data_IF_187471430197
#
_entry.id   IF_187471430197
#
_cell.length_a   1.000
_cell.length_b   1.000
_cell.length_c   1.000
_cell.angle_alpha   90.00
_cell.angle_beta   90.00
_cell.angle_gamma   90.00
#
_symmetry.space_group_name_H-M   'P 1'
#
loop_
_entity.id
_entity.type
_entity.pdbx_description
1 polymer ?
#
# COMPACT_ATOMS: atom_id res chain seq x y z
N UNK A 1 -28.83 -23.11 -17.63
CA UNK A 1 -28.33 -22.27 -17.48
C UNK A 1 -27.18 -22.17 -18.59
N UNK A 2 -26.23 -21.01 -18.80
CA UNK A 2 -25.50 -21.03 -20.03
C UNK A 2 -23.98 -21.17 -19.22
N UNK A 3 -22.70 -22.22 -19.87
CA UNK A 3 -21.72 -21.89 -19.55
C UNK A 3 -20.40 -21.29 -20.44
N UNK A 4 -20.03 -20.06 -20.16
CA UNK A 4 -19.32 -19.85 -20.42
C UNK A 4 -17.88 -20.21 -20.39
N UNK A 5 -16.97 -20.41 -22.02
CA UNK A 5 -15.92 -20.54 -21.44
C UNK A 5 -15.40 -20.02 -20.86
N UNK A 6 -13.77 -20.56 -19.85
CA UNK A 6 -13.22 -20.02 -19.26
C UNK A 6 -11.53 -18.91 -20.29
N UNK A 7 -11.49 -19.12 -20.98
CA UNK A 7 -11.18 -18.24 -21.81
C UNK A 7 -11.33 -16.89 -22.16
N UNK A 8 -12.14 -17.18 -21.95
CA UNK A 8 -12.86 -15.10 -21.78
C UNK A 8 -12.24 -14.59 -20.32
N UNK A 9 -12.49 -15.43 -19.01
CA UNK A 9 -12.09 -14.54 -18.08
C UNK A 9 -10.37 -14.42 -18.28
N UNK A 10 -9.69 -15.68 -18.63
CA UNK A 10 -8.40 -15.71 -18.46
C UNK A 10 -8.08 -14.43 -19.44
N UNK A 11 -8.80 -14.06 -20.27
CA UNK A 11 -8.14 -12.93 -21.31
C UNK A 11 -8.17 -11.89 -20.72
N UNK A 12 -9.09 -11.32 -19.13
CA UNK A 12 -9.35 -10.24 -19.36
C UNK A 12 -7.75 -9.82 -17.53
N UNK A 13 -7.24 -10.77 -17.46
CA UNK A 13 -6.14 -10.72 -16.95
C UNK A 13 -4.81 -9.96 -17.47
N UNK A 14 -4.00 -9.12 -16.61
CA UNK A 14 -2.48 -9.13 -17.34
C UNK A 14 -1.71 -10.35 -17.56
N UNK A 15 -0.97 -9.75 -18.87
CA UNK A 15 0.46 -11.27 -18.71
C UNK A 15 0.83 -11.68 -17.87
N UNK A 16 1.62 -10.75 -17.24
CA UNK A 16 2.14 -11.35 -15.37
C UNK A 16 1.51 -12.07 -14.41
N UNK A 17 0.20 -11.59 -14.08
CA UNK A 17 -0.55 -12.45 -12.97
C UNK A 17 -1.35 -13.84 -14.14
N UNK A 18 -1.76 -13.94 -15.32
CA UNK A 18 -1.68 -14.61 -15.89
C UNK A 18 -0.83 -15.81 -16.01
N UNK A 19 0.30 -15.72 -16.33
CA UNK A 19 1.91 -16.28 -16.07
C UNK A 19 2.24 -16.78 -14.78
N UNK A 20 1.84 -15.99 -13.43
CA UNK A 20 1.75 -16.81 -11.94
C UNK A 20 0.62 -17.78 -11.98
N UNK A 21 -0.79 -17.15 -12.32
CA UNK A 21 -1.62 -18.29 -12.28
C UNK A 21 -1.48 -19.45 -12.97
N UNK A 22 -1.17 -19.58 -14.10
CA UNK A 22 -0.51 -20.74 -15.33
C UNK A 22 0.21 -21.30 -14.13
N UNK A 23 1.52 -21.22 -13.99
CA UNK A 23 2.43 -22.00 -13.10
C UNK A 23 1.98 -22.78 -11.77
N UNK A 24 1.41 -22.13 -11.34
CA UNK A 24 0.74 -22.64 -10.23
C UNK A 24 -0.32 -23.37 -10.23
N UNK A 25 -1.02 -23.15 -11.45
CA UNK A 25 -1.87 -24.45 -11.71
C UNK A 25 -1.38 -25.58 -12.12
N UNK A 26 0.00 -25.73 -12.96
CA UNK A 26 0.55 -26.29 -13.84
C UNK A 26 1.20 -27.17 -12.31
N UNK A 27 1.86 -26.74 -11.64
CA UNK A 27 2.08 -27.10 -10.33
C UNK A 27 1.30 -28.46 -9.78
N UNK A 28 -0.26 -27.32 -9.53
CA UNK A 28 -1.17 -28.47 -8.68
C UNK A 28 -1.56 -29.56 -9.73
N UNK A 29 -1.63 -29.11 -10.71
CA UNK A 29 -2.28 -30.42 -11.79
C UNK A 29 -1.37 -31.76 -11.63
N UNK A 30 0.61 -31.26 -11.76
CA UNK A 30 1.05 -32.40 -11.14
C UNK A 30 1.28 -33.51 -10.05
N UNK A 31 0.93 -32.47 -9.19
CA UNK A 31 0.63 -32.82 -7.58
C UNK A 31 -0.40 -33.45 -7.49
N UNK A 32 -1.58 -33.19 -8.04
CA UNK A 32 -3.30 -33.85 -8.17
C UNK A 32 -3.03 -34.91 -9.10
N UNK A 33 -2.38 -35.28 -9.78
CA UNK A 33 -2.34 -36.10 -11.03
C UNK A 33 -1.43 -37.28 -9.89
N UNK A 34 -0.23 -37.47 -9.44
CA UNK A 34 0.52 -38.11 -8.70
C UNK A 34 -0.31 -38.48 -7.33
N UNK A 35 -1.22 -37.80 -6.29
CA UNK A 35 -1.70 -37.92 -5.78
C UNK A 35 -3.31 -39.10 -6.31
N UNK A 36 -3.45 -38.56 -7.09
CA UNK A 36 -4.48 -39.35 -7.38
C UNK A 36 -4.43 -40.91 -8.09
N UNK A 37 -3.55 -40.87 -9.03
CA UNK A 37 -2.89 -42.50 -9.49
C UNK A 37 -2.97 -42.96 -8.33
N UNK A 38 -2.19 -42.82 -6.80
CA UNK A 38 -1.35 -43.30 -5.91
C UNK A 38 -2.85 -44.06 -4.98
N UNK A 39 -4.04 -42.44 -4.86
CA UNK A 39 -5.15 -43.10 -4.64
C UNK A 39 -6.10 -43.90 -4.99
N UNK A 40 -5.80 -43.92 -6.37
CA UNK A 40 -6.85 -44.84 -7.26
C UNK A 40 -5.65 -46.47 -6.96
N UNK A 41 -5.04 -46.14 -6.32
CA UNK A 41 -3.89 -47.62 -6.54
C UNK A 41 -4.28 -48.34 -5.01
N UNK A 42 -4.17 -47.53 -4.42
CA UNK A 42 -4.35 -47.68 -2.41
C UNK A 42 -6.17 -47.88 -2.38
N UNK A 43 -6.80 -47.53 -3.07
CA UNK A 43 -8.02 -47.50 -2.75
C UNK A 43 -8.82 -46.71 -1.31
N UNK A 44 -7.89 -45.59 -1.70
CA UNK A 44 -8.25 -44.43 -0.46
C UNK A 44 -8.09 -42.58 -1.30
N UNK A 45 -9.56 -42.72 -2.01
CA UNK A 45 -9.58 -41.62 -2.70
C UNK A 45 -10.10 -41.04 -2.25
N UNK A 46 -11.14 -41.44 -1.06
CA UNK A 46 -11.85 -41.09 0.03
C UNK A 46 -11.31 -41.39 1.50
N UNK A 47 -11.02 -40.10 1.71
CA UNK A 47 -10.21 -40.11 3.46
C UNK A 47 -10.87 -39.60 4.39
N UNK A 48 -11.91 -39.72 5.31
CA UNK A 48 -12.75 -38.68 6.13
C UNK A 48 -11.95 -38.38 7.14
N UNK A 49 -12.23 -36.97 7.15
CA UNK A 49 -11.07 -35.88 8.58
C UNK A 49 -12.20 -36.42 9.32
N UNK A 50 -11.27 -36.85 10.57
CA UNK A 50 -11.80 -37.40 11.88
C UNK A 50 -11.76 -35.83 12.82
N UNK A 51 -11.12 -35.07 12.64
CA UNK A 51 -10.91 -34.11 13.81
C UNK A 51 -11.13 -32.45 12.70
N UNK A 52 -12.00 -31.36 13.19
CA UNK A 52 -11.31 -30.27 12.69
C UNK A 52 -9.84 -29.49 12.51
N UNK A 53 -9.52 -28.86 11.72
CA UNK A 53 -8.52 -28.00 11.59
C UNK A 53 -7.82 -27.51 13.08
N UNK A 54 -8.85 -27.62 13.76
CA UNK A 54 -8.77 -26.36 15.15
C UNK A 54 -9.32 -27.23 16.34
N UNK A 55 -8.27 -26.86 17.36
CA UNK A 55 -8.34 -27.34 18.83
C UNK A 55 -9.57 -27.08 19.42
N UNK A 56 -9.89 -27.78 20.30
CA UNK A 56 -11.89 -27.19 20.91
C UNK A 56 -11.95 -25.98 21.62
N UNK A 57 -10.20 -25.78 22.32
CA UNK A 57 -9.99 -24.38 23.24
C UNK A 57 -10.37 -23.14 22.43
N UNK A 58 -9.76 -23.26 20.80
CA UNK A 58 -9.76 -22.22 19.70
C UNK A 58 -10.81 -22.14 19.22
N UNK A 59 -12.03 -22.97 19.33
CA UNK A 59 -13.28 -23.20 18.35
C UNK A 59 -13.82 -21.70 18.49
N UNK A 60 -14.18 -21.31 19.73
CA UNK A 60 -14.96 -20.10 19.69
C UNK A 60 -13.72 -18.74 18.90
N UNK A 61 -12.83 -18.62 19.00
CA UNK A 61 -11.79 -17.75 18.39
C UNK A 61 -11.96 -17.78 16.99
N UNK A 62 -11.63 -19.44 16.61
CA UNK A 62 -12.14 -19.16 15.25
C UNK A 62 -13.27 -18.70 14.42
N UNK A 63 -14.13 -19.14 15.09
CA UNK A 63 -15.32 -19.28 14.38
C UNK A 63 -16.08 -17.76 14.47
N UNK A 64 -15.39 -16.48 15.09
CA UNK A 64 -15.67 -15.52 15.47
C UNK A 64 -14.43 -14.44 14.82
N UNK A 65 -13.42 -15.09 14.10
CA UNK A 65 -12.67 -14.17 13.37
C UNK A 65 -12.63 -14.08 12.03
N UNK A 66 -13.05 -13.66 11.29
CA UNK A 66 -13.34 -13.83 9.47
C UNK A 66 -11.81 -13.31 8.44
N UNK A 67 -10.99 -13.59 9.62
CA UNK A 67 -10.11 -13.34 8.80
C UNK A 67 -8.59 -14.46 9.34
N UNK A 68 -9.26 -15.44 9.96
CA UNK A 68 -8.53 -16.21 10.46
C UNK A 68 -8.20 -17.00 9.32
N UNK A 69 -6.87 -17.53 9.09
CA UNK A 69 -6.43 -18.88 8.39
C UNK A 69 -5.52 -19.72 8.69
N UNK A 70 -5.99 -21.16 7.93
CA UNK A 70 -5.04 -21.91 8.06
C UNK A 70 -3.70 -21.98 7.74
N UNK A 71 -2.65 -22.56 8.56
CA UNK A 71 -1.40 -22.96 7.67
C UNK A 71 -0.90 -24.71 8.41
N UNK A 72 0.00 -24.35 7.58
CA UNK A 72 0.69 -25.93 7.00
C UNK A 72 1.33 -25.95 7.79
N UNK A 73 1.92 -27.53 8.52
CA UNK A 73 2.98 -27.73 9.21
C UNK A 73 3.83 -28.42 8.59
N UNK A 74 4.87 -27.41 8.28
CA UNK A 74 5.65 -28.43 7.46
C UNK A 74 6.56 -29.64 7.85
N UNK A 75 6.09 -30.72 8.95
CA UNK A 75 7.25 -31.97 9.59
C UNK A 75 5.76 -32.69 9.41
N UNK A 76 4.22 -32.24 9.51
CA UNK A 76 3.26 -33.39 9.57
C UNK A 76 2.32 -33.04 8.13
N UNK A 77 2.51 -31.80 7.47
CA UNK A 77 1.53 -31.74 6.40
C UNK A 77 0.22 -31.47 6.33
N UNK A 78 -0.18 -31.59 7.70
CA UNK A 78 -1.33 -30.97 8.14
C UNK A 78 -1.89 -29.81 8.35
N UNK A 79 -2.82 -29.67 8.24
CA UNK A 79 -3.32 -27.89 7.98
C UNK A 79 -4.40 -27.91 9.67
N UNK A 80 -3.47 -26.48 10.10
CA UNK A 80 -3.93 -26.17 11.17
C UNK A 80 -4.50 -24.43 11.37
N UNK A 81 -5.14 -24.02 12.79
CA UNK A 81 -5.37 -23.00 13.00
C UNK A 81 -4.19 -22.68 13.77
N UNK A 82 -3.29 -21.05 13.62
CA UNK A 82 -1.98 -21.16 14.82
C UNK A 82 -2.97 -20.09 15.17
N UNK A 83 -3.09 -20.51 16.49
CA UNK A 83 -3.61 -19.50 17.70
C UNK A 83 -2.76 -18.05 17.76
N UNK A 84 -1.46 -17.88 17.47
CA UNK A 84 -0.77 -16.62 17.12
C UNK A 84 -1.54 -15.83 15.77
N UNK A 85 -1.95 -16.71 14.95
CA UNK A 85 -2.70 -15.75 13.93
C UNK A 85 -4.70 -15.57 13.63
N UNK A 86 -4.85 -15.90 15.37
CA UNK A 86 -6.45 -15.26 15.65
C UNK A 86 -6.40 -14.36 16.20
N UNK A 87 -7.47 -13.39 15.68
CA UNK A 87 -7.36 -11.52 16.19
C UNK A 87 -8.46 -11.61 16.77
N UNK A 88 -8.44 -10.86 17.95
CA UNK A 88 -9.29 -10.62 18.66
C UNK A 88 -9.38 -11.22 20.38
N UNK A 89 -8.25 -10.77 20.81
CA UNK A 89 -7.63 -10.51 22.37
C UNK A 89 -8.16 -9.38 22.90
N UNK A 90 -9.39 -9.21 22.93
CA UNK A 90 -9.81 -8.63 24.05
C UNK A 90 -11.41 -8.89 23.75
N UNK A 91 -12.61 -9.02 24.49
CA UNK A 91 -14.02 -8.90 24.49
C UNK A 91 -14.35 -7.66 24.72
N UNK A 92 -14.63 -6.87 23.73
CA UNK A 92 -15.09 -5.66 23.80
C UNK A 92 -15.83 -4.83 24.74
N UNK A 93 -16.58 -5.88 25.95
CA UNK A 93 -17.79 -5.37 26.34
C UNK A 93 -17.09 -5.33 28.07
N UNK A 94 -16.40 -4.31 28.15
CA UNK A 94 -15.84 -3.53 29.36
C UNK A 94 -17.22 -2.66 29.58
N UNK A 95 -18.21 -3.09 30.45
CA UNK A 95 -19.15 -2.78 30.85
C UNK A 95 -18.63 -0.61 31.76
N UNK A 96 -18.87 0.31 31.11
CA UNK A 96 -18.64 1.59 32.11
C UNK A 96 -19.08 1.42 32.99
N UNK A 97 -18.12 1.79 33.98
CA UNK A 97 -18.38 1.84 35.91
C UNK A 97 -18.98 3.64 35.80
N UNK A 98 -18.32 4.83 35.19
CA UNK A 98 -19.10 6.08 34.96
C UNK A 98 -20.57 6.58 34.48
N UNK A 99 -21.66 6.67 34.98
CA UNK A 99 -22.07 7.30 33.93
C UNK A 99 -22.16 8.44 33.11
N UNK A 100 -22.90 9.22 32.07
CA UNK A 100 -22.77 9.77 31.09
C UNK A 100 -22.66 10.67 31.51
N UNK A 101 -21.25 11.63 30.97
CA UNK A 101 -21.43 13.08 30.67
C UNK A 101 -21.96 13.91 30.06
N UNK A 102 -22.77 15.26 30.13
CA UNK A 102 -23.44 16.05 29.32
C UNK A 102 -22.93 16.61 28.20
N UNK A 103 -21.64 15.96 27.46
CA UNK A 103 -20.84 16.56 26.45
C UNK A 103 -20.20 15.13 25.65
N UNK A 104 -20.52 15.95 24.11
CA UNK A 104 -20.34 14.28 23.15
C UNK A 104 -18.99 14.96 23.08
N UNK A 105 -18.15 14.50 24.17
CA UNK A 105 -16.79 13.10 23.82
C UNK A 105 -16.97 12.74 22.80
N UNK A 106 -16.93 12.42 21.15
CA UNK A 106 -16.55 11.96 20.36
C UNK A 106 -15.59 10.73 20.93
N UNK A 107 -15.34 9.91 20.76
CA UNK A 107 -14.94 8.79 21.00
C UNK A 107 -13.29 8.62 21.02
N UNK A 108 -12.36 8.78 21.05
CA UNK A 108 -11.59 8.80 20.56
C UNK A 108 -11.04 7.66 19.41
N UNK A 109 -11.58 7.31 18.39
CA UNK A 109 -11.42 6.26 17.65
C UNK A 109 -10.40 4.48 18.02
N UNK A 110 -10.90 3.99 18.28
CA UNK A 110 -10.38 2.94 18.96
C UNK A 110 -8.96 2.37 17.68
N UNK A 111 -8.00 2.12 18.48
CA UNK A 111 -6.95 1.88 17.55
C UNK A 111 -7.30 0.51 16.85
N UNK A 112 -7.10 0.41 15.90
CA UNK A 112 -7.11 -0.40 14.87
C UNK A 112 -6.39 -1.16 14.56
N UNK A 113 -6.34 -2.08 15.46
CA UNK A 113 -5.61 -3.32 15.72
C UNK A 113 -5.26 -4.27 14.93
N UNK A 114 -4.30 -4.27 13.95
CA UNK A 114 -4.02 -4.69 12.79
C UNK A 114 -4.50 -5.79 12.28
N UNK A 115 -4.79 -5.60 11.27
CA UNK A 115 -4.91 -6.89 9.75
C UNK A 115 -3.80 -7.11 9.34
N UNK A 116 -3.38 -8.39 9.10
CA UNK A 116 -1.49 -8.61 8.67
C UNK A 116 -1.75 -8.74 7.16
N UNK A 117 -1.43 -7.37 6.15
CA UNK A 117 -1.41 -7.46 4.93
C UNK A 117 -0.81 -6.14 5.16
N UNK A 118 0.45 -5.71 5.21
CA UNK A 118 1.33 -4.67 4.60
C UNK A 118 0.48 -2.95 4.77
N UNK A 119 -0.04 -3.06 6.08
CA UNK A 119 -0.74 -1.61 6.13
C UNK A 119 0.51 -0.39 6.67
N UNK A 120 0.93 0.32 5.68
CA UNK A 120 2.06 1.51 5.62
C UNK A 120 0.82 2.27 6.74
N UNK A 121 1.27 2.38 8.04
CA UNK A 121 0.43 3.22 8.55
C UNK A 121 1.03 4.52 8.45
N UNK A 122 -0.24 5.86 7.98
CA UNK A 122 -0.08 6.84 8.01
C UNK A 122 0.37 7.61 9.31
N UNK A 123 0.23 7.34 10.14
CA UNK A 123 0.56 7.60 11.66
C UNK A 123 2.31 7.28 11.55
N UNK A 124 3.09 6.28 10.79
CA UNK A 124 4.22 5.86 10.80
C UNK A 124 5.23 6.62 9.68
N UNK A 125 4.71 7.37 8.45
CA UNK A 125 4.87 7.58 7.57
C UNK A 125 5.09 9.01 8.21
N UNK A 126 4.15 9.21 8.56
CA UNK A 126 4.03 11.78 9.60
C UNK A 126 4.91 11.23 10.47
N UNK A 127 4.79 10.57 11.12
CA UNK A 127 5.99 9.72 12.52
C UNK A 127 7.23 10.19 12.46
N UNK A 128 7.64 9.29 11.24
CA UNK A 128 8.90 9.07 11.01
C UNK A 128 9.53 10.53 9.98
N UNK A 129 8.59 11.33 9.68
CA UNK A 129 8.88 13.02 9.13
C UNK A 129 8.92 13.91 9.92
N UNK A 130 8.18 13.72 10.88
CA UNK A 130 8.12 14.59 12.01
C UNK A 130 9.09 14.45 13.09
N UNK A 131 9.72 13.16 13.35
CA UNK A 131 11.01 12.76 14.31
C UNK A 131 12.20 13.20 13.46
N UNK A 132 12.53 12.96 12.49
CA UNK A 132 13.72 13.55 11.18
C UNK A 132 14.05 14.94 10.89
N UNK A 133 12.66 16.12 11.75
CA UNK A 133 13.45 17.66 11.67
C UNK A 133 14.19 17.55 12.86
N UNK A 134 15.29 18.86 12.55
CA UNK A 134 15.53 19.33 13.79
C UNK A 134 14.90 20.42 14.97
N UNK A 135 14.90 20.64 15.72
CA UNK A 135 14.23 21.32 16.52
C UNK A 135 13.80 22.95 15.88
N UNK A 136 14.73 23.42 15.08
CA UNK A 136 14.52 24.83 14.64
C UNK A 136 13.90 24.87 13.70
N UNK A 137 13.52 24.22 13.07
CA UNK A 137 12.62 23.98 11.68
C UNK A 137 11.10 23.81 11.56
N UNK A 138 10.27 24.72 11.39
CA UNK A 138 8.72 25.24 11.99
C UNK A 138 7.77 24.71 10.74
N UNK A 139 7.26 23.59 10.62
CA UNK A 139 6.24 23.30 9.77
C UNK A 139 5.56 24.13 9.21
N UNK A 140 5.12 24.73 7.49
CA UNK A 140 4.21 25.55 8.05
C UNK A 140 2.92 24.72 6.86
N UNK A 141 3.18 23.90 6.10
CA UNK A 141 2.09 23.08 5.68
C UNK A 141 2.49 21.97 5.05
N UNK A 142 1.12 20.80 4.82
CA UNK A 142 1.55 19.36 4.75
C UNK A 142 0.47 19.18 3.00
N UNK A 143 0.97 18.48 2.34
CA UNK A 143 0.10 18.32 1.66
C UNK A 143 0.24 16.75 1.45
N UNK A 144 -0.98 16.01 1.27
CA UNK A 144 -1.24 14.60 1.06
C UNK A 144 -1.80 14.27 -0.45
N UNK A 145 -1.19 13.34 -1.37
CA UNK A 145 -2.35 12.71 -2.66
C UNK A 145 -2.02 11.20 -2.07
N UNK A 146 -2.76 10.53 -3.12
CA UNK A 146 -3.26 9.25 -3.09
C UNK A 146 -3.82 9.33 -4.62
N UNK A 147 -2.93 8.01 -5.09
CA UNK A 147 -3.10 7.89 -6.67
C UNK A 147 -3.28 6.57 -6.81
N UNK A 148 -4.44 6.02 -7.54
CA UNK A 148 -4.92 4.58 -7.64
C UNK A 148 -3.92 4.07 -8.92
N UNK A 149 -3.36 2.71 -8.66
CA UNK A 149 -2.72 2.20 -9.95
C UNK A 149 -3.32 1.43 -11.05
N UNK A 150 -4.47 1.73 -11.23
CA UNK A 150 -5.74 1.38 -12.21
C UNK A 150 -6.18 2.59 -12.94
N UNK A 151 -5.83 3.87 -12.21
CA UNK A 151 -6.06 5.12 -12.99
C UNK A 151 -5.22 5.75 -13.27
N UNK A 152 -3.95 5.29 -13.72
CA UNK A 152 -2.57 5.81 -14.55
C UNK A 152 -2.30 4.85 -15.66
N UNK A 153 -2.93 5.13 -16.50
CA UNK A 153 -2.80 4.55 -17.92
C UNK A 153 -1.75 5.23 -18.71
N UNK A 154 -0.28 4.80 -18.75
CA UNK A 154 0.49 5.18 -19.33
C UNK A 154 1.33 5.00 -20.31
N UNK A 155 0.48 3.64 -20.60
CA UNK A 155 1.31 2.98 -22.07
C UNK A 155 0.65 3.99 -23.55
N UNK A 156 -0.67 3.94 -23.05
CA UNK A 156 -1.69 4.60 -23.92
C UNK A 156 -1.20 6.72 -24.40
N UNK A 157 -0.48 7.04 -23.21
CA UNK A 157 0.02 8.38 -22.94
C UNK A 157 1.17 8.75 -22.63
N UNK A 158 2.05 8.80 -23.93
CA UNK A 158 3.51 9.19 -24.16
C UNK A 158 3.56 10.67 -24.41
N UNK A 159 2.64 11.63 -24.43
CA UNK A 159 2.69 13.05 -23.96
C UNK A 159 2.75 13.57 -22.44
N UNK A 160 1.97 12.52 -21.68
CA UNK A 160 1.87 13.26 -20.73
C UNK A 160 2.84 13.10 -19.60
N UNK A 161 3.54 11.98 -20.16
CA UNK A 161 4.66 11.75 -19.57
C UNK A 161 6.03 12.65 -20.07
N UNK A 162 5.98 12.82 -21.60
CA UNK A 162 7.05 14.20 -21.83
C UNK A 162 6.97 15.52 -20.72
N UNK A 163 5.80 15.60 -21.16
CA UNK A 163 4.98 16.90 -20.39
C UNK A 163 5.33 16.83 -18.86
N UNK A 164 5.28 16.21 -18.20
CA UNK A 164 5.38 15.92 -16.66
C UNK A 164 6.27 15.70 -16.30
N UNK A 165 6.92 14.44 -16.16
CA UNK A 165 8.52 14.35 -15.74
C UNK A 165 9.82 14.64 -17.05
N UNK A 166 10.66 15.01 -15.98
CA UNK A 166 12.01 15.27 -16.14
C UNK A 166 12.88 14.36 -16.94
N UNK A 167 13.81 14.38 -17.87
CA UNK A 167 14.27 13.07 -18.21
C UNK A 167 15.10 12.23 -17.35
N UNK A 168 15.65 12.74 -16.29
CA UNK A 168 16.25 12.12 -15.02
C UNK A 168 15.08 11.12 -14.56
N UNK A 169 14.02 11.77 -14.54
CA UNK A 169 12.97 11.08 -13.68
C UNK A 169 12.43 9.65 -14.48
N UNK A 170 12.33 10.03 -15.79
CA UNK A 170 12.23 8.80 -16.58
C UNK A 170 13.09 7.71 -16.85
N UNK A 171 14.45 8.23 -17.13
CA UNK A 171 15.50 7.30 -17.03
C UNK A 171 15.49 6.07 -15.56
N UNK A 172 15.67 7.27 -14.51
CA UNK A 172 14.89 6.56 -13.26
C UNK A 172 14.55 5.08 -13.47
N UNK A 173 12.77 5.91 -13.69
CA UNK A 173 11.74 4.94 -13.89
C UNK A 173 12.12 3.78 -14.85
N UNK A 174 13.23 3.88 -15.74
CA UNK A 174 13.23 2.84 -16.79
C UNK A 174 13.79 1.71 -15.93
N UNK A 175 15.15 2.46 -15.48
CA UNK A 175 16.14 1.82 -14.37
C UNK A 175 15.78 0.90 -13.12
N UNK A 176 14.04 0.78 -12.88
CA UNK A 176 13.71 0.12 -12.12
C UNK A 176 12.96 -0.98 -12.79
N UNK A 177 12.90 -2.19 -10.98
CA UNK A 177 12.47 -3.57 -11.83
C UNK A 177 10.56 -2.95 -12.00
N UNK A 178 9.63 -2.16 -12.23
CA UNK A 178 8.59 -1.78 -12.23
C UNK A 178 8.44 -0.59 -12.23
N UNK A 179 8.98 -0.33 -13.76
CA UNK A 179 8.98 1.40 -14.68
C UNK A 179 7.66 2.04 -14.08
N UNK A 180 6.22 1.56 -14.25
CA UNK A 180 4.78 1.73 -13.76
C UNK A 180 4.90 2.60 -12.49
N UNK A 181 5.18 1.64 -11.27
CA UNK A 181 4.79 2.10 -10.17
C UNK A 181 5.99 2.97 -10.00
N UNK A 182 6.97 2.69 -10.15
CA UNK A 182 8.07 4.04 -10.08
C UNK A 182 8.00 5.72 -10.93
N UNK A 183 6.48 5.55 -11.62
CA UNK A 183 5.79 6.98 -12.01
C UNK A 183 5.14 7.10 -11.91
N UNK A 184 4.11 6.40 -11.21
CA UNK A 184 2.98 6.86 -10.26
C UNK A 184 3.50 7.30 -9.26
N UNK A 185 4.47 6.55 -8.27
CA UNK A 185 4.87 7.33 -7.15
C UNK A 185 5.54 8.74 -7.34
N UNK A 186 6.57 8.71 -8.52
CA UNK A 186 6.53 10.24 -8.54
C UNK A 186 5.88 11.18 -9.07
N UNK A 187 4.90 10.58 -10.06
CA UNK A 187 3.74 11.64 -10.02
C UNK A 187 2.88 11.94 -8.39
N UNK A 188 2.46 10.82 -7.74
CA UNK A 188 1.82 10.86 -6.41
C UNK A 188 2.78 11.78 -5.58
N UNK A 189 4.14 11.78 -5.80
CA UNK A 189 4.82 12.97 -4.87
C UNK A 189 5.09 14.47 -5.32
N UNK A 190 5.04 14.29 -6.88
CA UNK A 190 4.72 15.82 -7.61
C UNK A 190 3.43 16.45 -6.89
N UNK A 191 2.39 15.78 -6.61
CA UNK A 191 1.00 16.20 -6.54
C UNK A 191 1.02 16.93 -4.95
N UNK A 192 1.49 15.49 -4.02
CA UNK A 192 1.66 15.99 -3.05
C UNK A 192 2.76 17.30 -2.05
N UNK A 193 3.74 17.35 -3.16
CA UNK A 193 4.85 18.93 -3.26
C UNK A 193 3.77 19.55 -2.99
N UNK A 194 3.12 19.72 -4.53
CA UNK A 194 2.04 21.31 -5.26
C UNK A 194 1.17 21.05 -4.05
N UNK A 195 0.15 20.78 -3.13
CA UNK A 195 -0.30 21.01 -2.41
C UNK A 195 0.55 21.46 -1.49
N UNK A 196 1.38 20.94 -0.89
CA UNK A 196 2.45 21.37 0.28
C UNK A 196 2.79 22.98 -0.16
N UNK A 197 2.93 23.14 -1.04
CA UNK A 197 3.18 24.75 -1.35
C UNK A 197 2.38 25.67 -1.02
N UNK A 198 0.86 25.22 -1.06
CA UNK A 198 -0.11 26.16 -0.62
C UNK A 198 -0.48 26.62 -2.10
N UNK A 199 -0.48 26.83 -3.02
CA UNK A 199 -0.88 27.55 -4.36
C UNK A 199 -1.71 27.46 -4.68
N UNK A 200 -2.07 28.73 -5.79
CA UNK A 200 -3.35 28.13 -6.40
C UNK A 200 -3.06 27.62 -8.08
N UNK A 201 -3.40 26.74 -7.82
CA UNK A 201 -3.69 26.10 -9.27
C UNK A 201 -3.61 26.91 -10.43
N UNK A 202 -3.02 26.83 -11.58
CA UNK A 202 -2.86 27.40 -13.02
C UNK A 202 -3.42 26.65 -13.99
N UNK A 203 -4.73 25.76 -13.38
CA UNK A 203 -5.50 24.61 -13.97
C UNK A 203 -4.90 23.49 -13.94
N UNK A 204 -5.94 22.56 -14.23
CA UNK A 204 -5.70 21.11 -13.83
C UNK A 204 -4.66 20.06 -14.66
N UNK A 205 -4.93 21.06 -15.88
CA UNK A 205 -3.26 20.32 -17.05
C UNK A 205 -2.09 20.97 -17.16
N UNK A 206 -2.09 21.75 -16.09
CA UNK A 206 -0.58 23.07 -15.77
C UNK A 206 0.62 21.68 -15.96
N UNK A 207 1.83 21.78 -16.30
CA UNK A 207 2.65 20.83 -16.26
C UNK A 207 3.66 20.85 -15.08
N UNK A 208 3.62 19.64 -14.13
CA UNK A 208 4.50 19.67 -13.11
C UNK A 208 5.94 18.90 -13.48
N UNK A 209 6.30 19.06 -14.65
CA UNK A 209 8.03 19.00 -14.85
C UNK A 209 8.51 20.30 -13.89
N UNK A 210 8.05 21.15 -13.29
CA UNK A 210 8.83 21.93 -12.50
C UNK A 210 9.43 22.01 -11.17
N UNK A 211 8.52 20.26 -10.70
CA UNK A 211 8.79 19.61 -9.23
C UNK A 211 8.94 18.63 -9.76
N UNK A 212 10.64 18.58 -9.29
CA UNK A 212 11.47 17.38 -9.88
C UNK A 212 11.63 16.16 -8.79
N UNK A 213 11.33 14.87 -8.78
CA UNK A 213 11.33 13.86 -7.82
C UNK A 213 13.12 13.24 -7.86
N UNK A 214 14.07 13.08 -7.05
CA UNK A 214 15.41 12.64 -7.18
C UNK A 214 15.16 11.55 -5.88
N UNK A 215 16.24 10.14 -6.25
CA UNK A 215 16.16 9.58 -5.47
C UNK A 215 17.59 9.94 -4.71
N UNK A 216 18.17 9.98 -3.06
CA UNK A 216 19.38 10.24 -2.48
C UNK A 216 20.51 8.88 -2.98
N UNK A 217 21.35 9.23 -2.35
CA UNK A 217 22.82 8.09 -2.52
C UNK A 217 21.56 6.83 -1.26
N UNK A 218 20.89 6.99 -0.39
CA UNK A 218 19.92 5.75 0.04
C UNK A 218 18.54 5.75 -0.65
N UNK A 219 18.81 6.01 -1.38
CA UNK A 219 17.40 5.85 -2.16
C UNK A 219 15.88 6.43 -1.37
N UNK A 220 16.67 7.53 -1.22
CA UNK A 220 14.97 8.23 -0.42
C UNK A 220 14.70 9.19 -1.16
N UNK A 221 13.41 9.45 -1.35
CA UNK A 221 13.17 10.53 -2.47
C UNK A 221 13.52 12.30 -2.28
N UNK A 222 14.19 12.49 -2.93
CA UNK A 222 13.88 14.44 -2.52
C UNK A 222 14.03 14.91 -3.27
N UNK A 223 13.01 15.80 -2.88
CA UNK A 223 12.16 17.32 -3.73
C UNK A 223 13.09 18.58 -4.67
N UNK A 224 13.05 18.81 -5.52
CA UNK A 224 14.01 19.91 -6.50
C UNK A 224 13.37 20.46 -7.16
N UNK A 225 12.70 22.09 -6.71
CA UNK A 225 12.20 22.68 -7.29
C UNK A 225 12.85 23.72 -8.53
N UNK A 226 12.69 23.71 -9.90
CA UNK A 226 12.75 24.87 -10.73
C UNK A 226 11.67 25.86 -10.93
N UNK A 227 11.89 26.69 -11.90
CA UNK A 227 11.37 27.81 -12.56
C UNK A 227 10.72 28.40 -11.79
N UNK A 228 8.94 28.10 -11.92
CA UNK A 228 7.55 29.10 -10.99
C UNK A 228 7.48 28.28 -10.09
N UNK A 229 7.80 26.89 -9.71
CA UNK A 229 7.51 26.63 -8.60
C UNK A 229 8.36 26.92 -7.22
N UNK A 230 9.60 27.29 -7.63
CA UNK A 230 10.89 27.67 -7.25
C UNK A 230 10.63 28.99 -6.55
N UNK A 231 10.58 29.81 -7.56
CA UNK A 231 9.80 31.61 -7.35
C UNK A 231 8.95 31.49 -6.25
N UNK A 232 7.76 30.08 -6.49
CA UNK A 232 6.45 30.46 -5.39
C UNK A 232 6.61 29.97 -4.55
N UNK A 233 7.80 28.80 -4.00
CA UNK A 233 8.55 28.68 -2.79
C UNK A 233 9.16 29.56 -1.97
N UNK A 234 9.88 30.21 -2.63
CA UNK A 234 10.39 31.05 -2.18
C UNK A 234 9.48 32.69 -1.97
N UNK A 235 8.70 32.82 -2.58
CA UNK A 235 7.71 33.66 -1.84
C UNK A 235 6.99 33.55 -0.57
N UNK A 236 6.82 32.06 -0.50
CA UNK A 236 6.01 31.46 0.57
C UNK A 236 7.17 30.97 1.68
N UNK A 237 8.27 31.90 1.56
CA UNK A 237 9.72 31.84 2.53
C UNK A 237 9.81 29.91 2.68
N UNK A 238 9.29 29.15 1.74
CA UNK A 238 9.57 27.59 2.17
C UNK A 238 10.94 27.42 1.94
N UNK A 239 11.88 27.19 2.83
CA UNK A 239 13.51 26.89 2.33
C UNK A 239 13.61 25.34 2.02
N UNK A 240 12.89 24.24 2.68
CA UNK A 240 12.68 23.21 2.05
C UNK A 240 11.45 21.74 1.77
N UNK A 241 11.31 20.99 1.11
CA UNK A 241 10.25 19.96 1.42
C UNK A 241 10.89 18.86 1.37
N UNK A 242 10.20 17.92 2.12
CA UNK A 242 10.10 16.27 2.47
C UNK A 242 9.31 16.05 2.03
N UNK A 243 9.55 14.73 1.53
CA UNK A 243 8.16 13.88 0.75
C UNK A 243 8.59 12.47 1.14
N UNK A 244 7.48 11.90 1.56
CA UNK A 244 7.78 10.15 1.92
C UNK A 244 6.98 9.68 0.63
N UNK A 245 6.87 8.13 0.66
CA UNK A 245 6.42 7.89 -0.50
C UNK A 245 5.83 6.25 0.08
N UNK A 246 4.81 5.75 -0.11
CA UNK A 246 4.16 4.53 0.67
C UNK A 246 3.11 3.79 -0.62
N UNK A 247 3.40 2.06 -0.55
CA UNK A 247 2.87 1.20 -1.81
C UNK A 247 2.15 0.54 -1.11
N UNK A 248 0.68 0.43 -1.54
CA UNK A 248 -0.60 -0.44 -0.98
C UNK A 248 -1.20 -0.79 -2.02
N UNK A 249 -1.56 -2.46 -1.95
CA UNK A 249 -2.23 -2.78 -2.82
C UNK A 249 -2.81 -2.21 -3.62
N UNK A 250 -2.73 -1.21 -4.89
CA UNK A 250 -3.25 -0.96 -6.14
C UNK A 250 -3.77 0.65 -6.02
N UNK A 251 -2.68 1.11 -4.46
CA UNK A 251 -2.59 2.70 -4.53
C UNK A 251 -1.01 2.88 -3.85
N UNK A 252 -0.63 3.91 -4.11
CA UNK A 252 0.05 4.94 -3.64
C UNK A 252 0.28 5.98 -2.77
N UNK A 253 0.55 6.74 -1.88
CA UNK A 253 0.27 7.31 -1.00
C UNK A 253 1.65 8.17 -0.85
N UNK A 254 1.40 9.45 -0.57
CA UNK A 254 3.07 10.77 -1.04
C UNK A 254 1.87 11.88 -0.13
N UNK A 255 3.49 12.08 1.06
CA UNK A 255 2.77 12.57 2.33
C UNK A 255 3.98 13.62 1.96
N UNK A 256 4.13 15.31 1.91
CA UNK A 256 5.26 16.18 1.54
C UNK A 256 5.02 16.90 2.40
N UNK A 257 5.68 17.78 3.51
CA UNK A 257 5.94 18.66 4.81
C UNK A 257 7.01 20.10 4.20
N UNK A 258 6.60 21.06 3.84
CA UNK A 258 7.05 22.27 3.65
C UNK A 258 7.62 22.78 4.78
N UNK A 259 8.41 23.43 4.69
CA UNK A 259 9.43 23.51 6.03
C UNK A 259 10.18 25.27 5.94
N UNK A 260 9.98 25.63 6.98
CA UNK A 260 10.26 26.98 7.23
C UNK A 260 11.30 27.39 7.91
N UNK A 261 12.79 27.56 7.68
CA UNK A 261 13.97 28.02 8.39
C UNK A 261 13.48 29.56 8.96
N UNK A 262 13.46 29.82 10.15
CA UNK A 262 13.44 31.04 10.48
C UNK A 262 14.53 31.84 10.68
N UNK A 263 14.17 32.85 9.55
CA UNK A 263 15.25 34.09 9.48
C UNK A 263 16.19 34.22 10.98
N UNK A 264 17.68 34.09 10.74
CA UNK A 264 18.68 34.21 11.64
C UNK A 264 18.43 36.06 11.87
N UNK A 265 18.05 36.84 13.04
CA UNK A 265 18.47 38.13 13.15
C UNK A 265 19.45 38.23 13.19
#
# INVERSE_FOLDING_TARGET
>A
MVGVAPKYLLGTLEKDVYQVYAEKCATRKRQANQAFAHAVMSDSLVKAQTQPPYEKRDESRVLLDPLARVSTNPTSKKIYFDPANLHGTQPVMVRPEQPPQDHITLPEPSPINDVPAAKISISDITGDVLRSLPQDVKIRSIGVDIEAVSTFDYDSNPLFIQRNFTPAEQAFAQACRDPHMALIGRWCAKEAVFKSLGVKSKGAGAPMKEIEVKSDRNGAPKVVLHGAALRTARQANISNVIVSLSYSEGNVIAVAVSLNTPESL
#
